data_IF_772489523004
#
_entry.id   IF_772489523004
#
_cell.length_a   1.000
_cell.length_b   1.000
_cell.length_c   1.000
_cell.angle_alpha   90.00
_cell.angle_beta   90.00
_cell.angle_gamma   90.00
#
_symmetry.space_group_name_H-M   'P 1'
#
loop_
_entity.id
_entity.type
_entity.pdbx_description
1 polymer ?
#
# COMPACT_ATOMS: atom_id res chain seq x y z
N UNK A 1 -25.05 0.17 20.59
CA UNK A 1 -26.17 0.61 19.74
C UNK A 1 -25.48 1.85 18.97
N UNK A 2 -24.81 1.77 17.70
CA UNK A 2 -23.68 2.53 17.32
C UNK A 2 -24.80 3.88 16.63
N UNK A 3 -24.69 5.17 17.34
CA UNK A 3 -25.57 6.32 17.35
C UNK A 3 -24.35 6.96 15.78
N UNK A 4 -24.97 6.56 14.67
CA UNK A 4 -24.29 6.86 13.57
C UNK A 4 -25.13 8.87 13.61
N UNK A 5 -24.11 9.47 14.65
CA UNK A 5 -24.53 10.91 13.89
C UNK A 5 -23.45 10.79 12.77
N UNK A 6 -23.69 10.90 11.59
CA UNK A 6 -22.66 11.52 10.26
C UNK A 6 -22.33 12.91 10.58
N UNK A 7 -21.57 13.64 10.76
CA UNK A 7 -21.51 14.90 11.16
C UNK A 7 -21.03 15.41 9.74
N UNK A 8 -21.11 16.79 9.48
CA UNK A 8 -20.48 17.39 7.70
C UNK A 8 -18.90 16.92 7.92
N UNK A 9 -18.22 17.40 9.39
CA UNK A 9 -16.69 17.06 9.21
C UNK A 9 -16.89 15.68 9.26
N UNK A 10 -17.17 14.44 9.73
CA UNK A 10 -16.79 13.08 9.48
C UNK A 10 -16.92 12.82 8.11
N UNK A 11 -18.13 13.39 7.67
CA UNK A 11 -18.12 12.99 6.24
C UNK A 11 -17.12 13.85 5.20
N UNK A 12 -16.63 14.70 5.02
CA UNK A 12 -15.72 15.54 4.88
C UNK A 12 -14.41 14.57 4.70
N UNK A 13 -14.09 14.43 6.53
CA UNK A 13 -12.71 14.02 6.70
C UNK A 13 -12.92 12.51 5.53
N UNK A 14 -13.75 11.55 5.93
CA UNK A 14 -13.96 10.33 5.10
C UNK A 14 -13.88 9.89 3.83
N UNK A 15 -14.35 11.30 2.82
CA UNK A 15 -14.11 11.44 1.55
C UNK A 15 -12.65 12.13 1.06
N UNK A 16 -12.02 12.89 2.22
CA UNK A 16 -10.26 12.75 2.04
C UNK A 16 -9.55 11.66 2.59
N UNK A 17 -10.47 10.64 3.42
CA UNK A 17 -9.74 9.13 3.35
C UNK A 17 -9.71 8.66 2.37
N UNK A 18 -10.69 8.48 1.70
CA UNK A 18 -10.95 7.47 0.26
C UNK A 18 -10.19 8.16 -0.70
N UNK A 19 -10.44 9.49 -1.25
CA UNK A 19 -9.23 9.87 -2.27
C UNK A 19 -7.55 9.15 -1.52
N UNK A 20 -7.45 9.35 -0.31
CA UNK A 20 -5.90 9.17 -0.34
C UNK A 20 -5.53 7.56 -0.34
N UNK A 21 -6.44 6.68 0.18
CA UNK A 21 -6.55 5.29 -0.25
C UNK A 21 -6.63 5.55 -1.44
N UNK A 22 -7.53 5.62 -2.03
CA UNK A 22 -7.55 5.43 -3.41
C UNK A 22 -6.20 5.79 -4.50
N UNK A 23 -5.73 6.63 -4.36
CA UNK A 23 -4.51 7.04 -4.92
C UNK A 23 -2.98 6.13 -4.65
N UNK A 24 -3.48 5.75 -3.42
CA UNK A 24 -2.07 4.59 -2.87
C UNK A 24 -2.24 3.38 -3.50
N UNK A 25 -3.77 2.73 -3.69
CA UNK A 25 -4.27 1.44 -4.30
C UNK A 25 -3.52 1.59 -5.62
N UNK A 26 -4.54 2.11 -6.58
CA UNK A 26 -4.26 2.66 -7.54
C UNK A 26 -3.02 2.37 -8.70
N UNK A 27 -1.65 2.90 -7.97
CA UNK A 27 -0.32 2.88 -8.65
C UNK A 27 0.19 1.38 -8.21
N UNK A 28 -0.43 0.50 -7.47
CA UNK A 28 0.35 -0.70 -7.28
C UNK A 28 0.00 -1.64 -8.22
N UNK A 29 -0.76 -1.64 -8.90
CA UNK A 29 -1.17 -2.72 -10.13
C UNK A 29 -0.53 -2.41 -11.18
N UNK A 30 -0.26 -1.21 -12.16
CA UNK A 30 1.01 -0.91 -12.83
C UNK A 30 2.07 -1.30 -12.59
N UNK A 31 2.57 -1.27 -11.50
CA UNK A 31 3.90 -1.41 -11.21
C UNK A 31 4.32 -3.10 -10.81
N UNK A 32 3.00 -4.14 -10.54
CA UNK A 32 2.97 -5.30 -10.35
C UNK A 32 2.83 -5.72 -11.54
N UNK A 33 2.24 -5.61 -12.59
CA UNK A 33 1.86 -5.55 -13.69
C UNK A 33 3.49 -5.67 -14.64
N UNK A 34 3.84 -4.71 -14.70
CA UNK A 34 5.70 -3.88 -15.20
C UNK A 34 6.43 -5.03 -15.02
N UNK A 35 6.23 -5.38 -13.07
CA UNK A 35 7.71 -6.11 -12.25
C UNK A 35 6.50 -7.80 -12.65
N UNK A 36 6.42 -8.26 -12.90
CA UNK A 36 5.70 -9.71 -13.08
C UNK A 36 5.53 -9.83 -14.79
N UNK A 37 5.55 -8.91 -15.88
CA UNK A 37 5.63 -8.86 -17.17
C UNK A 37 4.18 -9.35 -17.66
N UNK A 38 2.97 -8.95 -16.94
CA UNK A 38 1.84 -9.95 -17.27
C UNK A 38 1.36 -8.65 -18.49
N UNK A 39 0.25 -9.28 -19.51
CA UNK A 39 -0.38 -8.42 -20.42
C UNK A 39 -1.16 -7.15 -19.82
N UNK A 40 -0.96 -6.54 -20.61
CA UNK A 40 -1.89 -4.98 -20.09
C UNK A 40 -3.33 -5.14 -19.99
N UNK A 41 -3.65 -6.69 -21.08
CA UNK A 41 -5.14 -6.50 -20.14
C UNK A 41 -5.45 -6.98 -18.90
N UNK A 42 -4.79 -7.24 -18.17
CA UNK A 42 -4.97 -7.99 -16.67
C UNK A 42 -4.65 -6.12 -15.77
N UNK A 43 -4.40 -5.05 -16.06
CA UNK A 43 -4.40 -4.44 -15.67
C UNK A 43 -5.85 -3.86 -14.90
N UNK A 44 -6.80 -4.33 -15.47
CA UNK A 44 -8.39 -3.81 -15.15
C UNK A 44 -8.36 -4.89 -13.96
N UNK A 45 -8.01 -6.28 -13.82
CA UNK A 45 -8.55 -7.18 -12.92
C UNK A 45 -7.51 -7.03 -12.02
N UNK A 46 -6.08 -6.61 -12.01
CA UNK A 46 -5.32 -6.19 -10.69
C UNK A 46 -5.79 -5.31 -10.14
N UNK A 47 -6.18 -4.11 -10.49
CA UNK A 47 -6.66 -3.08 -10.06
C UNK A 47 -7.95 -3.54 -9.08
N UNK A 48 -9.13 -4.07 -9.63
CA UNK A 48 -10.02 -4.35 -9.14
C UNK A 48 -9.97 -5.07 -7.70
N UNK A 49 -8.90 -6.13 -8.10
CA UNK A 49 -8.60 -6.80 -6.93
C UNK A 49 -7.58 -5.89 -5.93
N UNK A 50 -7.24 -5.22 -6.56
CA UNK A 50 -6.58 -4.38 -5.27
C UNK A 50 -7.30 -3.81 -4.41
N UNK A 51 -8.55 -2.78 -5.35
CA UNK A 51 -9.11 -2.12 -4.27
C UNK A 51 -10.73 -3.05 -3.95
N UNK A 52 -10.72 -4.39 -4.28
CA UNK A 52 -11.96 -4.87 -3.77
C UNK A 52 -11.08 -5.54 -2.16
N UNK A 53 -9.58 -6.17 -2.76
CA UNK A 53 -9.02 -6.34 -1.40
C UNK A 53 -8.76 -5.31 0.19
N UNK A 54 -8.44 -4.09 -0.29
CA UNK A 54 -8.56 -2.84 0.39
C UNK A 54 -9.50 -2.55 1.06
N UNK A 55 -10.46 -2.67 0.19
CA UNK A 55 -12.32 -2.27 0.91
C UNK A 55 -12.17 -3.62 1.96
N UNK A 56 -12.22 -4.81 1.66
CA UNK A 56 -12.44 -6.11 2.95
C UNK A 56 -11.56 -5.46 3.78
N UNK A 57 -10.60 -5.39 3.82
CA UNK A 57 -9.62 -5.32 4.34
C UNK A 57 -9.89 -3.94 5.54
N UNK A 58 -10.14 -2.96 4.96
CA UNK A 58 -10.77 -1.99 5.90
C UNK A 58 -12.20 -2.15 6.17
N UNK A 59 -12.88 -2.60 5.61
CA UNK A 59 -14.21 -3.12 6.44
C UNK A 59 -13.89 -4.25 7.53
N UNK A 60 -13.46 -5.52 7.48
CA UNK A 60 -12.99 -6.28 8.38
C UNK A 60 -12.40 -5.43 9.58
N UNK A 61 -11.43 -4.75 9.91
CA UNK A 61 -10.83 -3.99 10.57
C UNK A 61 -12.02 -2.80 11.64
N UNK A 62 -12.62 -2.36 10.61
CA UNK A 62 -13.25 -1.29 11.21
C UNK A 62 -14.31 -2.18 12.00
N UNK A 63 -14.95 -3.06 11.34
CA UNK A 63 -15.97 -3.81 12.28
C UNK A 63 -15.67 -5.00 13.55
N UNK A 64 -14.70 -5.99 12.78
CA UNK A 64 -14.34 -6.99 13.54
C UNK A 64 -12.82 -7.10 14.62
N UNK A 65 -11.95 -5.83 13.94
CA UNK A 65 -10.35 -6.02 14.40
C UNK A 65 -10.47 -4.96 15.31
N UNK A 66 -9.11 -3.38 15.09
CA UNK A 66 -9.05 -2.56 16.13
C UNK A 66 -10.30 -1.78 16.21
N UNK A 67 -11.32 -1.75 15.34
CA UNK A 67 -12.64 -0.18 15.36
C UNK A 67 -11.85 1.23 15.24
N UNK A 68 -11.19 1.27 14.46
CA UNK A 68 -10.33 2.81 14.54
C UNK A 68 -10.70 3.47 13.47
N UNK A 69 -10.63 4.56 13.33
CA UNK A 69 -10.41 5.50 11.97
C UNK A 69 -8.64 5.01 11.47
N UNK A 70 -8.93 3.44 10.96
CA UNK A 70 -7.17 3.34 10.61
C UNK A 70 -7.37 3.01 8.82
N UNK A 71 -6.73 2.95 8.02
CA UNK A 71 -6.65 2.63 6.76
C UNK A 71 -5.79 1.58 6.87
N UNK A 72 -6.61 0.39 6.01
CA UNK A 72 -6.19 -0.70 5.35
C UNK A 72 -5.44 -0.30 3.96
N UNK A 73 -4.58 -0.60 3.69
CA UNK A 73 -4.54 -0.24 1.85
C UNK A 73 -3.36 -1.32 1.90
N UNK A 74 -2.94 -0.95 0.43
CA UNK A 74 -1.42 -1.78 -0.38
C UNK A 74 0.15 -1.11 0.91
N UNK A 75 0.45 -1.76 1.83
CA UNK A 75 1.33 -1.80 2.53
C UNK A 75 2.63 -1.42 1.98
N UNK A 76 3.69 -0.61 1.99
CA UNK A 76 4.38 0.10 1.28
C UNK A 76 5.88 -0.88 1.70
N UNK A 77 5.98 -1.32 2.72
CA UNK A 77 6.61 -2.86 2.87
C UNK A 77 6.18 -3.60 2.20
N UNK A 78 5.37 -4.61 2.16
CA UNK A 78 5.05 -5.33 1.37
C UNK A 78 5.67 -4.97 -0.59
N UNK A 79 4.95 -4.28 -0.49
CA UNK A 79 4.73 -3.25 -2.10
C UNK A 79 6.28 -3.14 -2.78
N UNK A 80 7.37 -2.67 -1.46
CA UNK A 80 8.76 -2.75 -1.82
C UNK A 80 9.24 -4.11 -1.88
N UNK A 81 8.95 -5.16 -0.75
CA UNK A 81 9.49 -5.93 -0.96
C UNK A 81 9.12 -7.04 -1.98
N UNK A 82 8.15 -7.12 -2.70
CA UNK A 82 7.51 -7.84 -3.77
C UNK A 82 8.22 -7.18 -4.77
N UNK A 83 8.28 -5.97 -4.92
CA UNK A 83 9.27 -5.28 -6.28
C UNK A 83 10.76 -5.76 -6.10
N UNK A 84 11.56 -5.75 -5.15
CA UNK A 84 12.55 -6.18 -4.93
C UNK A 84 13.05 -7.51 -5.17
N UNK A 85 12.53 -8.31 -4.39
CA UNK A 85 12.58 -10.10 -4.91
C UNK A 85 12.17 -9.96 -6.54
N UNK A 86 11.07 -9.40 -6.88
CA UNK A 86 10.74 -10.04 -8.21
C UNK A 86 11.71 -9.50 -9.01
N UNK A 87 12.29 -8.47 -9.24
CA UNK A 87 13.20 -7.89 -10.05
C UNK A 87 14.28 -8.47 -10.07
N UNK A 88 15.08 -8.75 -8.78
CA UNK A 88 16.76 -9.13 -8.32
C UNK A 88 16.31 -11.02 -8.88
N UNK A 89 15.45 -11.48 -8.31
CA UNK A 89 15.88 -13.06 -9.18
C UNK A 89 15.16 -12.89 -10.23
N UNK A 90 14.39 -12.17 -11.13
CA UNK A 90 14.53 -12.25 -12.50
C UNK A 90 15.39 -11.90 -12.94
N UNK A 91 16.24 -10.91 -12.31
CA UNK A 91 17.67 -10.52 -13.26
C UNK A 91 18.76 -11.76 -12.87
N UNK A 92 18.68 -13.11 -12.21
CA UNK A 92 19.40 -13.64 -12.08
C UNK A 92 19.19 -15.03 -12.59
N UNK A 93 17.91 -14.70 -13.54
CA UNK A 93 17.05 -15.85 -14.80
C UNK A 93 16.17 -16.72 -13.89
N UNK A 94 15.57 -16.81 -13.01
CA UNK A 94 14.75 -17.22 -12.13
C UNK A 94 13.24 -16.69 -12.72
N UNK A 95 12.08 -17.98 -13.14
CA UNK A 95 11.27 -17.79 -14.00
C UNK A 95 10.50 -17.25 -13.13
N UNK A 96 9.83 -16.10 -13.99
CA UNK A 96 8.62 -15.47 -12.86
C UNK A 96 7.52 -15.96 -12.88
N UNK A 97 7.11 -17.44 -12.98
CA UNK A 97 6.10 -18.01 -12.78
C UNK A 97 6.78 -18.66 -11.43
N UNK A 98 7.33 -19.05 -11.36
CA UNK A 98 8.33 -19.70 -9.94
C UNK A 98 8.44 -18.47 -8.95
N UNK A 99 8.88 -16.89 -9.40
CA UNK A 99 8.95 -16.08 -8.41
C UNK A 99 7.02 -15.85 -8.14
N UNK A 100 5.85 -15.84 -8.63
CA UNK A 100 5.39 -15.28 -8.43
C UNK A 100 4.41 -16.63 -7.15
N UNK A 101 4.58 -17.96 -7.88
CA UNK A 101 4.20 -19.02 -6.86
C UNK A 101 4.79 -18.80 -5.61
N UNK A 102 5.98 -18.74 -5.52
CA UNK A 102 6.91 -19.02 -3.85
C UNK A 102 6.21 -17.73 -3.19
N UNK A 103 6.27 -16.14 -3.78
CA UNK A 103 5.63 -15.11 -3.18
C UNK A 103 4.53 -15.28 -2.57
N UNK A 104 3.17 -16.37 -3.57
CA UNK A 104 1.94 -16.34 -2.65
C UNK A 104 2.03 -17.36 -1.83
N UNK A 105 2.54 -18.29 -1.85
CA UNK A 105 2.89 -19.18 -0.78
C UNK A 105 3.35 -18.52 0.43
N UNK A 106 4.60 -18.06 0.70
CA UNK A 106 5.18 -17.24 1.66
C UNK A 106 4.19 -15.85 1.77
N UNK A 107 3.50 -15.33 1.27
CA UNK A 107 2.75 -14.27 1.85
C UNK A 107 1.12 -15.50 2.51
N UNK A 108 0.65 -16.05 1.64
CA UNK A 108 -0.41 -17.32 2.93
C UNK A 108 0.29 -17.47 4.26
N UNK A 109 1.64 -18.27 4.14
CA UNK A 109 2.05 -18.31 5.33
C UNK A 109 2.53 -17.50 6.25
N UNK A 110 2.94 -16.01 5.69
CA UNK A 110 3.09 -15.21 6.99
C UNK A 110 1.70 -14.84 7.21
N UNK A 111 0.71 -14.48 6.41
CA UNK A 111 -0.76 -14.25 7.12
C UNK A 111 -1.27 -15.50 8.20
N UNK A 112 -0.91 -16.66 7.77
CA UNK A 112 -1.57 -17.82 8.87
C UNK A 112 -0.74 -17.15 10.41
N UNK A 113 0.42 -17.41 10.02
CA UNK A 113 1.42 -16.89 11.41
C UNK A 113 1.05 -15.72 12.23
N UNK A 114 0.42 -14.59 11.21
CA UNK A 114 0.22 -13.68 11.97
C UNK A 114 -0.98 -13.81 12.47
N UNK A 115 -2.36 -14.35 12.16
CA UNK A 115 -3.57 -15.17 12.50
C UNK A 115 -3.41 -15.98 13.65
N UNK A 116 -2.24 -16.91 13.76
CA UNK A 116 -1.39 -17.76 15.22
C UNK A 116 -1.18 -16.73 15.97
N UNK A 117 -0.37 -15.88 15.80
CA UNK A 117 0.12 -15.22 16.87
C UNK A 117 -0.60 -14.27 17.83
N UNK A 118 -2.04 -13.76 16.72
CA UNK A 118 -3.45 -13.25 17.32
C UNK A 118 -4.02 -13.77 18.39
N UNK A 119 -4.35 -15.29 17.87
CA UNK A 119 -4.94 -16.37 18.46
C UNK A 119 -4.14 -16.96 19.75
N UNK A 120 -2.84 -16.40 19.88
CA UNK A 120 -1.98 -17.04 21.27
C UNK A 120 -2.21 -15.71 22.11
N UNK A 121 -2.23 -15.28 21.73
CA UNK A 121 -2.18 -13.17 22.58
C UNK A 121 -0.40 -12.98 22.80
N UNK A 122 0.46 -13.41 22.01
CA UNK A 122 1.63 -13.45 21.71
C UNK A 122 1.89 -12.25 21.32
N UNK A 123 1.01 -11.31 20.59
CA UNK A 123 0.50 -10.41 19.89
C UNK A 123 0.94 -8.88 20.71
N UNK A 124 1.13 -8.99 22.01
CA UNK A 124 1.07 -7.96 22.97
C UNK A 124 2.43 -7.92 23.38
N UNK A 125 3.36 -9.15 23.65
CA UNK A 125 4.93 -9.55 24.01
C UNK A 125 5.35 -9.48 22.56
N UNK A 126 5.01 -9.66 21.83
CA UNK A 126 6.02 -8.69 20.36
C UNK A 126 5.31 -7.26 20.29
N UNK A 127 4.89 -7.13 20.94
CA UNK A 127 4.30 -5.12 20.81
C UNK A 127 5.85 -4.86 21.37
N UNK A 128 6.26 -5.38 22.73
CA UNK A 128 7.17 -4.73 23.38
C UNK A 128 8.82 -4.60 22.56
N UNK A 129 8.69 -5.48 21.58
CA UNK A 129 10.35 -5.49 21.11
C UNK A 129 10.52 -4.21 19.68
N UNK A 130 8.87 -3.65 19.47
CA UNK A 130 8.70 -2.09 18.84
C UNK A 130 8.75 -1.31 19.57
N UNK A 131 10.27 -0.80 20.00
CA UNK A 131 10.13 0.10 21.40
C UNK A 131 10.21 1.38 19.85
N UNK A 132 10.11 2.51 20.47
CA UNK A 132 10.22 3.95 19.79
C UNK A 132 11.31 4.03 18.97
N UNK A 133 12.49 3.52 19.31
CA UNK A 133 14.10 3.66 18.93
C UNK A 133 13.76 2.49 17.43
N UNK A 134 13.16 1.65 17.42
CA UNK A 134 13.21 0.49 16.56
C UNK A 134 11.82 1.19 15.46
N UNK A 135 10.55 1.83 16.04
CA UNK A 135 9.78 2.19 14.96
C UNK A 135 10.18 3.26 14.39
N UNK A 136 10.51 4.49 14.95
CA UNK A 136 11.67 5.61 14.03
C UNK A 136 12.35 4.74 13.05
N UNK A 137 13.32 4.38 13.10
CA UNK A 137 14.50 3.74 12.46
C UNK A 137 13.47 2.53 11.26
N UNK A 138 12.38 1.75 11.59
CA UNK A 138 11.73 1.52 10.76
C UNK A 138 10.47 2.31 9.63
N UNK A 139 9.84 3.47 9.92
CA UNK A 139 9.34 4.65 9.80
C UNK A 139 10.37 5.18 8.57
N UNK A 140 11.76 5.82 9.29
CA UNK A 140 12.31 6.38 8.40
C UNK A 140 12.56 5.21 7.21
N UNK A 141 13.23 4.12 7.19
CA UNK A 141 13.85 3.03 5.95
C UNK A 141 12.20 2.66 4.98
N UNK A 142 11.33 2.80 5.58
CA UNK A 142 10.19 2.89 4.87
C UNK A 142 9.68 4.13 4.21
N UNK A 143 9.92 5.00 4.39
CA UNK A 143 9.50 6.43 4.21
C UNK A 143 10.47 6.53 3.00
N UNK A 144 12.02 6.34 3.02
CA UNK A 144 13.17 6.29 2.21
C UNK A 144 12.58 5.27 0.95
N UNK A 145 12.18 4.19 1.08
CA UNK A 145 12.11 2.86 0.20
C UNK A 145 10.34 3.51 -0.66
N UNK A 146 9.23 3.95 -0.14
CA UNK A 146 8.89 4.63 -0.66
C UNK A 146 8.67 5.73 -1.25
N UNK A 147 9.54 7.15 -1.28
CA UNK A 147 10.08 7.94 -1.91
C UNK A 147 10.42 7.80 -2.93
N UNK A 148 11.47 6.45 -2.70
CA UNK A 148 12.20 5.98 -3.86
C UNK A 148 11.24 5.55 -5.28
N UNK A 149 10.23 4.97 -4.83
CA UNK A 149 9.48 4.04 -5.75
C UNK A 149 8.21 5.12 -6.12
N UNK A 150 8.20 6.40 -5.54
CA UNK A 150 7.53 7.26 -5.99
C UNK A 150 7.79 8.16 -7.07
N UNK A 151 9.26 8.62 -6.51
CA UNK A 151 10.05 9.48 -7.22
C UNK A 151 10.54 8.63 -8.84
N UNK A 152 10.55 7.29 -8.54
CA UNK A 152 10.52 6.89 -10.12
C UNK A 152 9.68 7.10 -11.29
N UNK A 153 8.72 7.02 -10.23
CA UNK A 153 7.27 7.08 -10.92
C UNK A 153 7.38 8.39 -11.09
N UNK A 154 7.29 9.34 -10.60
CA UNK A 154 7.36 11.14 -10.75
C UNK A 154 8.17 11.17 -12.04
N UNK A 155 9.57 10.52 -12.23
CA UNK A 155 10.34 10.55 -13.74
C UNK A 155 9.82 9.62 -14.75
N UNK A 156 8.73 8.66 -14.75
CA UNK A 156 8.07 7.89 -15.61
C UNK A 156 8.74 6.97 -16.03
N UNK A 157 9.76 6.28 -15.00
CA UNK A 157 10.55 5.40 -14.98
C UNK A 157 10.02 3.95 -14.70
N UNK A 158 9.82 2.89 -15.84
CA UNK A 158 9.14 1.61 -15.51
C UNK A 158 9.74 0.76 -14.19
N UNK A 159 8.84 0.06 -13.54
CA UNK A 159 8.87 -0.02 -12.20
C UNK A 159 9.50 -1.21 -12.42
N UNK A 160 9.04 -2.21 -13.93
CA UNK A 160 9.88 -3.18 -14.48
C UNK A 160 11.39 -3.52 -14.72
N UNK A 161 11.97 -4.58 -15.60
CA UNK A 161 13.15 -4.30 -16.05
C UNK A 161 13.56 -3.18 -16.54
N UNK A 162 14.83 -2.46 -16.34
CA UNK A 162 15.47 -1.18 -16.78
C UNK A 162 15.61 -1.55 -18.48
N UNK A 163 14.84 -0.78 -19.02
CA UNK A 163 15.12 -0.51 -20.24
C UNK A 163 16.89 0.46 -20.62
N UNK A 164 17.50 0.23 -21.07
CA UNK A 164 18.86 0.94 -21.38
C UNK A 164 18.37 2.17 -21.94
N UNK A 165 17.63 2.22 -23.14
CA UNK A 165 17.36 2.68 -23.55
C UNK A 165 16.08 4.02 -22.93
N UNK A 166 15.12 3.91 -22.10
CA UNK A 166 14.66 4.29 -21.53
C UNK A 166 15.02 6.22 -21.34
N UNK A 167 14.00 7.10 -22.16
CA UNK A 167 14.52 8.67 -21.58
C UNK A 167 13.73 9.23 -20.88
N UNK A 168 14.27 9.77 -19.84
CA UNK A 168 13.25 10.51 -18.80
C UNK A 168 12.26 11.26 -19.30
N UNK A 169 10.94 11.41 -19.21
CA UNK A 169 10.24 12.33 -19.68
C UNK A 169 10.05 13.26 -19.05
N UNK A 170 10.06 14.55 -19.55
CA UNK A 170 10.52 15.83 -18.80
C UNK A 170 9.17 16.73 -18.56
N UNK A 171 8.40 16.55 -19.48
CA UNK A 171 6.90 17.09 -19.51
C UNK A 171 5.87 16.44 -17.79
N UNK A 172 6.05 15.30 -18.02
CA UNK A 172 5.53 14.54 -17.10
C UNK A 172 6.17 14.61 -15.35
N UNK A 173 7.17 14.62 -15.07
CA UNK A 173 7.93 15.59 -14.58
C UNK A 173 7.69 16.59 -14.14
N UNK A 174 7.93 17.65 -14.54
CA UNK A 174 7.38 18.67 -14.66
C UNK A 174 5.94 19.37 -13.92
N UNK A 175 5.14 18.07 -14.58
CA UNK A 175 4.02 18.58 -13.83
C UNK A 175 3.46 17.76 -12.30
N UNK A 176 4.23 16.22 -12.31
CA UNK A 176 4.29 16.20 -11.13
C UNK A 176 5.11 16.99 -9.75
N UNK A 177 5.91 17.29 -9.88
CA UNK A 177 6.99 18.35 -9.45
C UNK A 177 6.08 19.57 -9.05
N UNK A 178 5.47 20.35 -9.74
CA UNK A 178 4.52 21.40 -9.52
C UNK A 178 3.44 20.99 -8.38
N UNK A 179 2.82 19.78 -9.05
CA UNK A 179 1.59 19.24 -7.99
C UNK A 179 2.36 19.07 -6.51
N UNK A 180 3.82 18.64 -6.33
CA UNK A 180 4.04 18.09 -5.38
C UNK A 180 4.41 19.54 -4.79
N UNK A 181 4.99 21.01 -5.14
CA UNK A 181 4.77 22.05 -4.28
C UNK A 181 3.90 22.38 -4.80
N UNK A 182 2.68 22.51 -5.11
CA UNK A 182 1.50 22.83 -4.56
C UNK A 182 0.61 22.36 -3.45
N UNK A 183 0.95 21.22 -2.98
CA UNK A 183 0.44 19.96 -1.61
C UNK A 183 1.36 20.98 -0.25
N UNK A 184 2.92 20.83 -0.75
CA UNK A 184 3.80 21.62 -0.28
C UNK A 184 3.06 22.99 0.51
N UNK A 185 3.21 23.61 -0.61
CA UNK A 185 3.04 25.59 -0.27
C UNK A 185 1.61 25.61 0.52
N UNK A 186 0.68 24.38 -0.32
CA UNK A 186 -0.63 24.47 0.99
C UNK A 186 -0.38 24.08 2.37
N UNK A 187 0.19 23.10 2.75
CA UNK A 187 0.70 22.56 4.28
C UNK A 187 1.55 23.56 4.82
N UNK A 188 2.54 24.40 4.19
CA UNK A 188 3.37 25.13 5.12
C UNK A 188 2.76 26.71 4.90
N UNK A 189 1.92 27.40 4.06
CA UNK A 189 1.44 28.54 4.28
C UNK A 189 0.10 28.81 4.18
N UNK A 190 -1.01 27.75 4.27
CA UNK A 190 -2.21 27.93 4.29
C UNK A 190 -2.47 27.48 5.74
N UNK A 191 -3.56 28.16 6.47
CA UNK A 191 -4.07 27.88 7.98
C UNK A 191 -4.50 26.47 8.00
N UNK A 192 -4.31 25.84 8.95
CA UNK A 192 -4.61 24.28 9.42
C UNK A 192 -5.74 23.78 8.79
N UNK A 193 -6.72 24.76 9.13
CA UNK A 193 -8.45 25.04 8.66
C UNK A 193 -8.33 24.31 7.13
N UNK A 194 -7.31 24.29 5.88
CA UNK A 194 -7.48 24.58 4.27
C UNK A 194 -6.13 23.38 4.47
N UNK A 195 -4.99 23.72 4.75
CA UNK A 195 -3.87 22.67 5.01
C UNK A 195 -4.31 21.28 5.19
N UNK A 196 -5.08 20.92 5.73
CA UNK A 196 -5.56 19.22 6.50
C UNK A 196 -5.97 18.81 4.29
N UNK A 197 -6.43 19.81 3.96
CA UNK A 197 -7.28 19.29 2.38
C UNK A 197 -5.90 19.18 1.25
N UNK A 198 -4.98 19.72 1.40
CA UNK A 198 -3.96 20.25 0.53
C UNK A 198 -3.89 18.27 -0.06
N UNK A 199 -3.73 17.62 0.11
CA UNK A 199 -3.66 16.25 -0.71
C UNK A 199 -4.90 15.41 -1.66
N UNK A 200 -5.86 15.93 -0.87
CA UNK A 200 -6.81 16.34 -1.50
C UNK A 200 -7.08 16.89 -3.03
N UNK A 201 -6.95 18.53 -2.22
CA UNK A 201 -6.60 19.74 -4.16
C UNK A 201 -5.41 18.89 -4.78
N UNK A 202 -4.42 18.40 -4.18
CA UNK A 202 -3.53 17.99 -4.75
C UNK A 202 -3.41 16.97 -6.09
N UNK A 203 -4.51 15.78 -5.40
CA UNK A 203 -4.58 14.95 -6.31
C UNK A 203 -5.84 15.08 -7.36
N UNK A 204 -6.44 15.94 -6.72
CA UNK A 204 -7.93 16.25 -7.79
C UNK A 204 -7.24 17.29 -9.25
N UNK A 205 -6.03 18.35 -8.48
CA UNK A 205 -5.68 19.16 -9.15
C UNK A 205 -4.37 18.06 -10.30
N UNK A 206 -3.76 17.34 -9.76
CA UNK A 206 -2.84 16.51 -10.46
C UNK A 206 -3.46 16.11 -11.74
N UNK A 207 -4.95 14.95 -11.03
CA UNK A 207 -5.46 14.48 -11.87
C UNK A 207 -5.99 15.27 -13.16
N UNK A 208 -6.73 16.42 -12.84
CA UNK A 208 -7.19 17.29 -14.21
C UNK A 208 -6.16 18.09 -15.02
N UNK A 209 -4.89 18.29 -14.66
CA UNK A 209 -4.05 18.75 -15.35
C UNK A 209 -3.32 17.63 -16.03
N UNK A 210 -3.16 16.38 -15.72
CA UNK A 210 -3.09 15.48 -16.32
C UNK A 210 -3.93 14.81 -17.38
N UNK A 211 -5.08 15.31 -17.46
CA UNK A 211 -6.30 15.13 -18.18
C UNK A 211 -6.04 15.60 -19.65
N UNK A 212 -5.83 16.98 -18.94
CA UNK A 212 -5.68 18.14 -20.23
C UNK A 212 -4.71 17.99 -20.43
N UNK A 213 -3.39 17.65 -20.12
CA UNK A 213 -2.30 18.03 -21.09
C UNK A 213 -1.59 16.79 -21.61
N UNK A 214 -2.23 15.80 -21.25
CA UNK A 214 -2.02 14.33 -21.72
C UNK A 214 -3.07 13.29 -21.71
N UNK A 215 -3.50 14.24 -22.94
CA UNK A 215 -5.21 13.30 -23.79
C UNK A 215 -4.61 12.16 -23.60
N UNK A 216 -4.59 10.69 -23.08
CA UNK A 216 -4.08 9.68 -23.68
C UNK A 216 -5.52 8.85 -24.28
N UNK A 217 -5.09 7.91 -25.55
CA UNK A 217 -5.93 7.18 -26.08
C UNK A 217 -6.08 5.95 -25.76
N UNK A 218 -5.44 5.52 -24.55
CA UNK A 218 -5.82 3.74 -23.93
C UNK A 218 -6.95 4.06 -23.27
N UNK A 219 -8.40 3.31 -23.93
CA UNK A 219 -9.16 2.28 -23.57
C UNK A 219 -8.79 1.44 -22.31
N UNK A 220 -8.93 1.45 -21.20
CA UNK A 220 -8.52 0.43 -20.46
C UNK A 220 -9.50 -0.51 -20.74
N UNK A 221 -9.86 -1.66 -21.92
CA UNK A 221 -10.01 -2.70 -22.24
C UNK A 221 -10.12 -3.58 -22.05
N UNK A 222 -10.30 -4.72 -20.91
CA UNK A 222 -10.22 -5.87 -20.51
C UNK A 222 -11.82 -5.86 -19.84
N UNK A 223 -11.99 -8.13 -20.16
CA UNK A 223 -13.07 -8.09 -19.38
C UNK A 223 -12.27 -8.73 -18.21
N UNK A 224 -13.62 -8.52 -16.77
CA UNK A 224 -13.11 -9.04 -15.68
C UNK A 224 -13.23 -10.58 -15.44
N UNK A 225 -12.03 -11.09 -15.46
CA UNK A 225 -11.59 -12.92 -15.36
C UNK A 225 -11.36 -12.98 -14.02
N UNK A 226 -12.17 -13.94 -12.84
CA UNK A 226 -11.72 -14.33 -12.01
C UNK A 226 -10.90 -15.01 -11.92
N UNK A 227 -9.28 -14.88 -11.45
CA UNK A 227 -8.16 -16.32 -11.18
C UNK A 227 -7.84 -15.61 -9.71
N UNK A 228 -8.00 -16.85 -9.26
CA UNK A 228 -7.36 -16.99 -7.88
C UNK A 228 -5.99 -16.43 -7.79
N UNK A 229 -4.96 -16.81 -8.57
CA UNK A 229 -3.63 -16.57 -8.59
C UNK A 229 -3.30 -15.34 -9.72
N UNK A 230 -3.54 -13.60 -9.81
CA UNK A 230 -3.72 -13.09 -10.89
C UNK A 230 -1.95 -12.76 -11.73
N UNK A 231 -0.96 -13.18 -10.46
CA UNK A 231 0.32 -12.90 -10.73
C UNK A 231 1.05 -14.23 -11.70
N UNK A 232 0.40 -15.24 -11.33
CA UNK A 232 0.81 -16.30 -11.99
C UNK A 232 0.84 -17.88 -10.47
N UNK A 233 0.44 -18.52 -11.32
CA UNK A 233 0.65 -20.12 -10.91
C UNK A 233 1.21 -21.04 -11.78
N UNK A 234 1.73 -22.24 -10.59
CA UNK A 234 2.03 -23.33 -11.51
C UNK A 234 3.84 -23.42 -10.80
N UNK A 235 4.61 -22.29 -10.27
CA UNK A 235 5.82 -22.51 -10.98
C UNK A 235 6.52 -23.43 -9.65
N UNK A 236 7.95 -23.36 -9.81
CA UNK A 236 8.27 -24.29 -8.92
C UNK A 236 9.05 -23.49 -7.10
N UNK A 237 8.66 -24.26 -6.07
CA UNK A 237 8.84 -23.64 -5.20
C UNK A 237 10.47 -23.13 -4.84
N UNK A 238 10.41 -21.98 -4.60
CA UNK A 238 11.81 -21.33 -3.66
C UNK A 238 11.78 -21.05 -2.51
N UNK A 239 12.60 -21.87 -1.95
CA UNK A 239 12.89 -21.34 0.31
C UNK A 239 12.56 -20.50 0.27
N UNK A 240 14.09 -19.42 -0.13
CA UNK A 240 14.66 -18.53 -0.17
C UNK A 240 13.48 -16.96 -0.18
N UNK A 241 12.62 -17.14 -1.44
CA UNK A 241 11.40 -16.60 -1.50
C UNK A 241 10.30 -16.34 -0.81
N UNK A 242 10.14 -17.80 -0.27
CA UNK A 242 9.10 -17.86 0.48
C UNK A 242 9.73 -17.47 1.80
N UNK A 243 10.85 -17.76 2.86
CA UNK A 243 11.18 -17.56 3.48
C UNK A 243 11.54 -15.88 3.56
N UNK A 244 12.05 -15.33 2.82
CA UNK A 244 12.31 -13.87 2.79
C UNK A 244 10.98 -13.25 3.21
N UNK A 245 9.31 -13.67 2.26
CA UNK A 245 8.28 -13.10 2.27
C UNK A 245 7.32 -13.54 3.60
N UNK A 246 7.67 -14.53 4.46
CA UNK A 246 7.67 -14.57 5.56
C UNK A 246 8.08 -13.91 6.83
N UNK A 247 9.43 -13.43 6.42
CA UNK A 247 10.05 -12.48 7.59
C UNK A 247 9.05 -11.35 7.34
N UNK A 248 9.18 -11.01 6.16
CA UNK A 248 8.49 -9.58 5.60
C UNK A 248 7.30 -9.41 6.17
N UNK A 249 6.43 -10.29 6.23
CA UNK A 249 5.31 -10.61 6.56
C UNK A 249 4.99 -10.66 8.56
N UNK A 250 6.05 -10.92 9.09
CA UNK A 250 6.22 -11.22 10.55
C UNK A 250 6.84 -9.52 10.72
N UNK A 251 7.53 -8.60 10.02
CA UNK A 251 7.99 -7.61 10.39
C UNK A 251 6.65 -6.51 9.64
N UNK A 252 6.23 -6.62 8.95
CA UNK A 252 4.90 -5.79 8.63
C UNK A 252 3.67 -5.88 9.82
N UNK A 253 3.92 -6.53 10.81
CA UNK A 253 3.18 -6.32 12.25
C UNK A 253 3.41 -5.22 12.40
N UNK A 254 5.03 -5.05 12.68
CA UNK A 254 5.23 -3.46 13.02
C UNK A 254 4.29 -1.72 12.27
N UNK A 255 3.79 -2.16 11.44
CA UNK A 255 3.19 -1.51 10.73
C UNK A 255 1.88 -1.26 11.82
N UNK A 256 0.59 -2.13 11.93
CA UNK A 256 0.19 -2.42 12.54
C UNK A 256 -0.28 -2.09 14.29
N UNK A 257 0.83 -2.25 14.91
CA UNK A 257 1.32 -0.98 16.04
C UNK A 257 1.49 -0.02 16.01
N UNK A 258 2.30 0.25 14.72
CA UNK A 258 2.45 1.79 14.81
C UNK A 258 1.23 2.60 14.31
N UNK A 259 0.86 2.43 13.69
CA UNK A 259 -0.92 2.33 13.63
C UNK A 259 -1.92 2.51 14.74
N UNK A 260 -1.92 1.36 15.66
CA UNK A 260 -2.79 2.03 16.90
C UNK A 260 -2.25 2.27 17.72
N UNK A 261 -0.81 2.40 17.57
CA UNK A 261 -0.48 3.57 18.63
C UNK A 261 -0.25 4.79 18.26
N UNK A 262 0.13 5.10 17.34
CA UNK A 262 -0.55 6.74 16.46
C UNK A 262 -1.88 7.17 16.97
N UNK A 263 -2.75 6.43 17.12
CA UNK A 263 -3.97 6.76 17.46
C UNK A 263 -4.35 6.38 18.48
N UNK A 264 -3.78 5.71 19.44
CA UNK A 264 -4.22 6.15 20.91
C UNK A 264 -4.77 7.76 21.54
N UNK A 265 -3.98 8.60 21.07
CA UNK A 265 -4.32 9.75 21.23
C UNK A 265 -5.71 10.00 20.88
N UNK A 266 -6.33 10.21 20.15
CA UNK A 266 -7.53 10.30 19.76
C UNK A 266 -8.81 8.69 20.01
N UNK A 267 -8.15 7.80 20.38
CA UNK A 267 -8.98 6.72 21.25
C UNK A 267 -8.70 6.48 22.62
N UNK A 268 -8.65 7.55 23.72
CA UNK A 268 -8.15 7.13 25.08
C UNK A 268 -8.73 5.92 25.77
N UNK A 269 -10.49 6.26 25.80
CA UNK A 269 -10.93 5.30 26.63
C UNK A 269 -11.23 4.24 26.20
N UNK A 270 -10.27 3.43 24.62
CA UNK A 270 -10.26 1.44 24.48
C UNK A 270 -8.96 1.36 25.46
N UNK A 271 -8.54 1.68 26.48
CA UNK A 271 -7.54 1.08 26.83
C UNK A 271 -6.43 0.40 26.43
N UNK A 272 -5.39 0.39 27.01
CA UNK A 272 -3.79 -0.22 26.31
C UNK A 272 -3.91 -1.92 26.44
N UNK A 273 -4.99 -2.36 26.20
CA UNK A 273 -5.18 -3.87 26.73
C UNK A 273 -4.92 -4.79 25.16
N UNK A 274 -4.29 -6.20 25.64
CA UNK A 274 -4.02 -6.93 25.01
C UNK A 274 -5.32 -7.12 23.66
N UNK A 275 -5.96 -7.85 24.47
CA UNK A 275 -7.59 -7.33 22.72
C UNK A 275 -7.56 -6.53 21.83
N UNK A 276 -6.96 -5.38 21.97
CA UNK A 276 -6.97 -4.77 20.45
C UNK A 276 -5.97 -4.72 19.07
N UNK A 277 -4.58 -5.33 19.75
CA UNK A 277 -3.85 -6.68 18.96
C UNK A 277 -4.35 -7.81 18.31
N UNK A 278 -4.73 -8.52 19.60
CA UNK A 278 -5.36 -9.61 19.06
C UNK A 278 -6.24 -9.77 17.91
N UNK A 279 -7.58 -8.81 18.33
CA UNK A 279 -8.53 -8.61 16.95
C UNK A 279 -8.12 -8.44 15.78
N UNK A 280 -6.59 -7.33 15.91
CA UNK A 280 -6.47 -6.73 14.86
C UNK A 280 -5.56 -7.89 13.67
N UNK A 281 -5.00 -8.99 14.36
CA UNK A 281 -4.70 -9.82 14.02
C UNK A 281 -4.96 -11.41 13.39
N UNK A 282 -6.49 -11.42 14.32
CA UNK A 282 -7.20 -12.00 14.09
C UNK A 282 -8.59 -11.95 12.46
#
# INVERSE_FOLDING_TARGET
MFNFAVSRESLLSGFQWFFFIFCNTVVVPPTLLSAFQLPQSSLLTLTQYAFLATALACFAQAFCGHRRAIMEGPGGLWWGTILTITLGEASRGTPINDIATSLAVGIALSGVLTMLIGFSGLGHRLARLFTPSVMVLFMLMLGAQLTTIFFKGMLGLPFGIADPNFKIQLPPFALSVAVMCLVLAMIIFLPQRFARYGLLVGTITGWLLWYFCFPSSHSLSGELHWQWFPLGSGGALSPGIILTAVITGLVNISNTYGAIRGTDVFYPQQGAGNTRYRRSFV
#
